data_IF_162719460505
#
_entry.id   IF_162719460505
#
_cell.length_a   1.000
_cell.length_b   1.000
_cell.length_c   1.000
_cell.angle_alpha   90.00
_cell.angle_beta   90.00
_cell.angle_gamma   90.00
#
_symmetry.space_group_name_H-M   'P 1'
#
loop_
_entity.id
_entity.type
_entity.pdbx_description
1 polymer ?
#
# COMPACT_ATOMS: atom_id res chain seq x y z
N UNK A 1 -22.00 14.35 5.54
CA UNK A 1 -22.74 14.54 4.03
C UNK A 1 -21.98 13.25 3.29
N UNK A 2 -23.01 12.21 3.35
CA UNK A 2 -23.17 11.07 2.96
C UNK A 2 -23.55 11.13 1.32
N UNK A 3 -22.52 12.06 0.46
CA UNK A 3 -23.22 11.76 -0.93
C UNK A 3 -22.77 10.64 -2.06
N UNK A 4 -23.87 9.97 -2.14
CA UNK A 4 -24.01 8.16 -2.49
C UNK A 4 -23.32 8.35 -3.75
N UNK A 5 -21.88 8.28 -3.97
CA UNK A 5 -21.31 8.55 -4.99
C UNK A 5 -22.00 7.52 -6.14
N UNK A 6 -23.05 7.88 -6.78
CA UNK A 6 -23.45 7.06 -7.87
C UNK A 6 -22.42 6.59 -9.01
N UNK A 7 -21.92 5.00 -8.86
CA UNK A 7 -21.34 4.64 -10.08
C UNK A 7 -21.72 5.48 -11.50
N UNK A 8 -21.05 5.76 -12.55
CA UNK A 8 -21.10 5.77 -13.57
C UNK A 8 -21.80 4.76 -14.58
N UNK A 9 -22.36 4.99 -15.08
CA UNK A 9 -22.70 3.56 -16.33
C UNK A 9 -22.20 3.86 -17.64
N UNK A 10 -21.29 4.72 -17.47
CA UNK A 10 -20.28 5.10 -19.32
C UNK A 10 -19.20 4.43 -19.09
N UNK A 11 -18.91 3.25 -19.91
CA UNK A 11 -17.77 2.12 -19.56
C UNK A 11 -15.99 3.40 -19.75
N UNK A 12 -16.13 4.38 -20.36
CA UNK A 12 -14.65 5.24 -20.77
C UNK A 12 -14.88 5.52 -19.58
N UNK A 13 -15.49 6.34 -18.74
CA UNK A 13 -15.90 7.08 -17.15
C UNK A 13 -15.37 6.04 -16.18
N UNK A 14 -15.73 4.76 -16.40
CA UNK A 14 -15.49 3.69 -15.39
C UNK A 14 -14.02 3.09 -15.58
N UNK A 15 -13.79 3.52 -17.42
CA UNK A 15 -12.00 2.45 -17.19
C UNK A 15 -11.17 3.78 -16.70
N UNK A 16 -11.57 5.02 -16.61
CA UNK A 16 -10.53 6.41 -16.74
C UNK A 16 -10.60 5.94 -14.71
N UNK A 17 -12.04 6.21 -14.39
CA UNK A 17 -11.77 5.66 -12.63
C UNK A 17 -10.47 4.70 -12.22
N UNK A 18 -10.90 3.66 -12.99
CA UNK A 18 -10.04 2.27 -12.07
C UNK A 18 -8.77 2.76 -12.42
N UNK A 19 -8.50 3.45 -13.88
CA UNK A 19 -6.90 3.35 -13.93
C UNK A 19 -6.39 4.65 -13.05
N UNK A 20 -7.04 5.20 -12.66
CA UNK A 20 -6.60 6.42 -11.65
C UNK A 20 -6.60 5.88 -10.32
N UNK A 21 -7.61 4.74 -9.94
CA UNK A 21 -7.42 4.23 -8.58
C UNK A 21 -6.29 3.16 -8.35
N UNK A 22 -6.13 2.84 -9.69
CA UNK A 22 -4.60 1.59 -10.06
C UNK A 22 -3.10 2.47 -9.75
N UNK A 23 -3.08 3.96 -10.30
CA UNK A 23 -2.15 4.75 -10.13
C UNK A 23 -1.80 5.12 -8.87
N UNK A 24 -2.95 5.22 -8.43
CA UNK A 24 -2.88 5.68 -6.55
C UNK A 24 -2.44 4.60 -5.69
N UNK A 25 -3.17 3.80 -6.27
CA UNK A 25 -2.21 2.34 -5.38
C UNK A 25 -1.11 1.97 -6.04
N UNK A 26 -0.69 1.75 -6.97
CA UNK A 26 0.62 2.18 -7.46
C UNK A 26 2.18 3.02 -6.94
N UNK A 27 1.20 4.10 -6.64
CA UNK A 27 1.88 5.29 -6.00
C UNK A 27 2.48 4.54 -4.40
N UNK A 28 0.91 4.03 -3.70
CA UNK A 28 1.14 4.01 -2.32
C UNK A 28 1.55 2.64 -1.94
N UNK A 29 1.70 1.55 -3.17
CA UNK A 29 2.87 0.92 -2.85
C UNK A 29 4.12 1.01 -2.79
N UNK A 30 4.77 1.29 -3.74
CA UNK A 30 6.08 2.15 -3.71
C UNK A 30 6.44 2.45 -2.49
N UNK A 31 5.46 4.29 -2.17
CA UNK A 31 5.91 4.85 -1.30
C UNK A 31 5.65 3.85 0.36
N UNK A 32 5.05 2.24 0.44
CA UNK A 32 5.43 1.53 1.29
C UNK A 32 6.01 0.84 1.83
N UNK A 33 6.58 0.66 0.16
CA UNK A 33 7.69 -0.75 0.00
C UNK A 33 8.90 0.20 0.61
N UNK A 34 9.21 1.39 -0.27
CA UNK A 34 10.42 2.13 0.35
C UNK A 34 10.71 2.54 2.03
N UNK A 35 9.61 3.01 2.71
CA UNK A 35 9.64 2.92 4.62
C UNK A 35 9.65 1.91 4.84
N UNK A 36 8.85 0.80 4.35
CA UNK A 36 9.50 -0.76 4.74
C UNK A 36 11.12 -1.32 4.82
N UNK A 37 11.77 -0.52 3.76
CA UNK A 37 13.22 -0.78 3.58
C UNK A 37 13.80 -0.10 4.23
N UNK A 38 13.70 1.08 4.23
CA UNK A 38 14.27 2.08 5.03
C UNK A 38 14.31 1.59 6.72
N UNK A 39 13.25 1.09 7.30
CA UNK A 39 12.97 0.88 8.70
C UNK A 39 13.88 0.02 8.94
N UNK A 40 13.80 -1.35 7.93
CA UNK A 40 14.26 -2.44 7.90
C UNK A 40 16.17 -2.26 7.67
N UNK A 41 16.70 -1.60 7.01
CA UNK A 41 18.04 -0.90 6.88
C UNK A 41 18.42 0.00 7.91
N UNK A 42 17.68 0.67 8.55
CA UNK A 42 18.73 1.90 9.56
C UNK A 42 17.89 1.91 11.15
N UNK A 43 16.54 1.47 11.05
CA UNK A 43 15.72 1.78 12.67
C UNK A 43 16.07 0.67 13.50
N UNK A 44 16.31 -0.60 12.51
CA UNK A 44 15.67 -1.87 13.70
C UNK A 44 17.05 -2.87 13.80
N UNK A 45 17.01 -3.25 14.66
CA UNK A 45 18.54 -4.07 15.47
C UNK A 45 17.96 -5.25 14.54
N UNK A 46 18.98 -5.95 14.47
CA UNK A 46 18.75 -7.45 13.64
C UNK A 46 17.82 -7.98 14.34
N UNK A 47 16.46 -8.96 13.28
CA UNK A 47 15.64 -9.68 13.95
C UNK A 47 14.40 -8.48 15.00
N UNK A 48 14.42 -7.63 14.72
CA UNK A 48 12.97 -6.63 15.30
C UNK A 48 12.15 -6.79 14.41
N UNK A 49 12.41 -6.48 12.64
CA UNK A 49 11.94 -6.02 11.66
C UNK A 49 10.65 -7.04 11.64
N UNK A 50 10.89 -8.20 11.41
CA UNK A 50 9.75 -9.43 11.91
C UNK A 50 8.56 -8.86 12.89
N UNK A 51 8.64 -8.54 13.99
CA UNK A 51 8.09 -8.12 14.88
C UNK A 51 7.47 -6.81 15.06
N UNK A 52 7.98 -6.24 13.86
CA UNK A 52 7.69 -4.76 13.98
C UNK A 52 6.62 -4.08 12.86
N UNK A 53 6.80 -5.06 11.83
CA UNK A 53 5.56 -5.26 11.06
C UNK A 53 4.65 -5.71 10.93
N UNK A 54 4.55 -7.33 11.98
CA UNK A 54 3.49 -7.43 12.62
C UNK A 54 2.62 -7.16 12.99
N UNK A 55 3.03 -6.78 14.57
CA UNK A 55 2.65 -5.72 15.73
C UNK A 55 2.35 -4.34 15.15
N UNK A 56 2.72 -3.83 14.24
CA UNK A 56 2.37 -1.93 13.53
C UNK A 56 1.86 -1.69 12.54
N UNK A 57 2.13 -2.77 11.81
CA UNK A 57 2.09 -2.72 10.32
C UNK A 57 0.38 -3.25 9.57
N UNK A 58 0.69 -4.83 10.50
CA UNK A 58 -0.61 -5.84 10.11
C UNK A 58 0.22 -7.00 8.62
N UNK A 59 1.12 -6.74 8.70
CA UNK A 59 2.32 -7.44 7.51
C UNK A 59 2.63 -8.54 8.08
N UNK A 60 2.40 -9.56 7.15
CA UNK A 60 3.12 -10.81 7.54
C UNK A 60 4.70 -9.93 7.07
N UNK A 61 5.64 -11.40 7.32
CA UNK A 61 6.68 -11.23 6.58
C UNK A 61 6.74 -11.34 5.33
N UNK A 62 5.68 -12.35 4.60
CA UNK A 62 5.72 -12.61 3.19
C UNK A 62 5.24 -11.75 2.71
N UNK A 63 4.23 -10.84 3.00
CA UNK A 63 3.45 -9.74 2.28
C UNK A 63 4.23 -8.88 2.33
N UNK A 64 5.09 -8.14 3.56
CA UNK A 64 6.21 -7.21 3.63
C UNK A 64 7.69 -7.00 2.62
N UNK A 65 8.27 -8.21 2.23
CA UNK A 65 9.08 -8.88 1.91
C UNK A 65 8.27 -8.49 0.45
N UNK A 66 7.07 -8.64 -0.11
CA UNK A 66 6.96 -8.27 -1.50
C UNK A 66 6.54 -6.59 -1.84
N UNK A 67 6.78 -5.96 -1.03
CA UNK A 67 6.90 -4.79 -1.37
C UNK A 67 8.42 -4.05 -1.45
N UNK A 68 9.29 -4.69 -0.70
CA UNK A 68 10.75 -4.50 -0.61
C UNK A 68 11.88 -4.84 -1.73
#
# INVERSE_FOLDING_TARGET
MNEITNLSTDINVITAEIKSYQQIAGQSIFEIGMRLKHVKENDLVHGEWIDWIEKHCNFSRMQANRFI
#
